data_IF_044352086611
#
_entry.id   IF_044352086611
#
_cell.length_a   1.000
_cell.length_b   1.000
_cell.length_c   1.000
_cell.angle_alpha   90.00
_cell.angle_beta   90.00
_cell.angle_gamma   90.00
#
_symmetry.space_group_name_H-M   'P 1'
#
loop_
_entity.id
_entity.type
_entity.pdbx_description
1 polymer ?
#
# COMPACT_ATOMS: atom_id res chain seq x y z
N UNK A 1 -19.18 0.76 14.47
CA UNK A 1 -18.25 1.04 13.21
C UNK A 1 -17.41 -0.21 12.90
N UNK A 2 -17.44 -0.13 11.53
CA UNK A 2 -16.59 -1.35 10.95
C UNK A 2 -15.40 -0.61 10.36
N UNK A 3 -14.08 -1.01 10.97
CA UNK A 3 -12.99 -0.72 10.55
C UNK A 3 -12.31 -1.13 9.20
N UNK A 4 -11.39 -0.40 8.48
CA UNK A 4 -11.24 -0.66 7.49
C UNK A 4 -9.59 -0.29 7.02
N UNK A 5 -8.64 -0.93 6.75
CA UNK A 5 -7.57 -0.72 6.67
C UNK A 5 -7.66 -0.83 5.34
N UNK A 6 -6.22 -0.04 4.91
CA UNK A 6 -5.85 1.12 3.53
C UNK A 6 -3.91 0.42 3.56
N UNK A 7 -3.72 -0.68 2.82
CA UNK A 7 -2.32 -0.87 2.52
C UNK A 7 -1.86 -0.25 1.54
N UNK A 8 -0.82 0.88 1.29
CA UNK A 8 -1.00 1.16 -0.13
C UNK A 8 0.72 1.90 -0.19
N UNK A 9 0.37 2.72 -1.77
CA UNK A 9 1.46 3.65 -1.83
C UNK A 9 1.04 5.00 -1.86
N UNK A 10 2.24 5.89 -2.24
CA UNK A 10 2.01 7.22 -2.30
C UNK A 10 0.05 8.01 -1.80
N UNK A 11 -0.60 6.64 -3.35
CA UNK A 11 -2.19 7.38 -3.52
C UNK A 11 -2.75 7.09 -2.36
N UNK A 12 -2.33 5.94 -1.34
CA UNK A 12 -3.44 5.68 -0.91
C UNK A 12 -2.98 6.41 1.04
N UNK A 13 -1.67 6.90 0.94
CA UNK A 13 -0.49 8.04 1.55
C UNK A 13 -1.71 9.48 1.94
N UNK A 14 -2.01 9.68 0.25
CA UNK A 14 -2.53 10.75 0.01
C UNK A 14 -1.77 12.22 -0.29
N UNK A 15 -1.14 11.48 -1.42
CA UNK A 15 -0.01 12.05 -1.62
C UNK A 15 -0.47 12.81 -2.82
N UNK A 16 -0.79 14.27 -2.89
CA UNK A 16 -0.98 15.58 -3.66
C UNK A 16 -1.79 15.67 -3.49
N UNK A 17 -3.07 14.91 -2.30
CA UNK A 17 -4.34 15.87 -1.47
C UNK A 17 -3.82 17.21 -0.74
N UNK A 18 -4.73 17.89 -1.07
CA UNK A 18 -4.41 19.23 -0.75
C UNK A 18 -4.81 19.40 1.12
N UNK A 19 -5.29 18.42 1.71
CA UNK A 19 -5.34 17.93 3.02
C UNK A 19 -5.92 16.56 3.08
N UNK A 20 -4.84 15.72 4.85
CA UNK A 20 -5.37 14.59 4.59
C UNK A 20 -6.83 14.22 4.49
N UNK A 21 -8.14 15.12 4.60
CA UNK A 21 -9.07 14.55 4.97
C UNK A 21 -9.63 14.64 2.95
N UNK A 22 -8.66 14.76 1.90
CA UNK A 22 -8.80 14.74 0.41
C UNK A 22 -8.56 13.52 0.16
N UNK A 23 -7.56 13.08 1.05
CA UNK A 23 -6.88 11.78 0.57
C UNK A 23 -8.38 10.38 0.16
N UNK A 24 -8.47 9.73 -0.42
CA UNK A 24 -9.54 8.65 -0.93
C UNK A 24 -9.99 8.02 0.36
N UNK A 25 -8.78 7.49 1.30
CA UNK A 25 -8.87 6.76 2.68
C UNK A 25 -9.57 7.80 3.64
N UNK A 26 -9.60 8.69 3.72
CA UNK A 26 -10.61 9.79 4.57
C UNK A 26 -11.79 9.93 3.87
N UNK A 27 -11.92 10.43 2.74
CA UNK A 27 -13.12 10.65 2.19
C UNK A 27 -14.26 9.11 2.26
N UNK A 28 -13.99 8.19 2.51
CA UNK A 28 -14.32 6.41 3.24
C UNK A 28 -15.54 6.91 4.21
N UNK A 29 -14.74 7.31 5.27
CA UNK A 29 -15.32 7.87 6.61
C UNK A 29 -16.84 9.28 6.68
N UNK A 30 -16.21 10.13 5.58
CA UNK A 30 -16.86 11.14 5.36
C UNK A 30 -18.26 10.67 4.73
N UNK A 31 -18.04 9.29 3.74
CA UNK A 31 -19.10 9.20 2.64
C UNK A 31 -20.30 8.63 3.28
N UNK A 32 -19.24 7.34 4.53
CA UNK A 32 -20.38 6.57 5.64
C UNK A 32 -19.54 6.85 6.76
N UNK A 33 -20.33 7.11 7.62
CA UNK A 33 -20.16 7.37 9.04
C UNK A 33 -19.71 6.13 9.90
N UNK A 34 -20.42 5.23 9.08
CA UNK A 34 -20.39 3.67 10.24
C UNK A 34 -18.87 3.23 9.85
N UNK A 35 -18.17 3.61 8.93
CA UNK A 35 -16.57 3.15 8.69
C UNK A 35 -15.83 4.02 9.39
N UNK A 36 -14.42 3.59 10.37
CA UNK A 36 -13.56 4.07 10.70
C UNK A 36 -12.76 3.70 9.49
N UNK A 37 -11.76 4.31 9.05
CA UNK A 37 -10.39 3.59 8.36
C UNK A 37 -9.36 4.49 8.84
N UNK A 38 -8.46 3.62 8.86
CA UNK A 38 -6.78 3.33 8.93
C UNK A 38 -5.97 3.16 8.01
N UNK A 39 -4.92 4.55 7.96
CA UNK A 39 -4.07 4.48 6.65
C UNK A 39 -2.68 3.75 6.79
N UNK A 40 -2.42 2.58 6.10
CA UNK A 40 -0.79 2.20 6.01
C UNK A 40 -0.16 2.86 4.13
N UNK A 41 -0.79 3.36 3.97
CA UNK A 41 -0.15 4.34 2.76
C UNK A 41 1.48 4.88 2.86
N UNK A 42 2.46 4.19 2.24
CA UNK A 42 3.74 5.14 2.29
C UNK A 42 4.08 5.26 0.84
N UNK A 43 4.60 6.07 0.53
CA UNK A 43 4.67 6.38 -0.76
C UNK A 43 6.49 5.59 -0.95
N UNK A 44 6.37 5.61 -2.84
CA UNK A 44 7.23 4.97 -3.30
C UNK A 44 7.38 3.14 -2.89
N UNK A 45 6.48 2.85 -2.06
CA UNK A 45 6.62 1.10 -1.53
C UNK A 45 6.08 0.54 -2.95
N UNK A 46 6.37 -0.80 -2.62
CA UNK A 46 6.20 -2.04 -3.41
C UNK A 46 5.35 -2.61 -3.32
N UNK A 47 4.44 -3.87 -4.11
CA UNK A 47 3.71 -4.69 -3.61
C UNK A 47 4.92 -5.74 -3.39
N UNK A 48 6.00 -6.16 -4.06
CA UNK A 48 6.80 -6.96 -4.61
C UNK A 48 8.18 -6.51 -3.75
N UNK A 49 8.69 -7.40 -3.60
CA UNK A 49 9.85 -7.38 -2.21
C UNK A 49 10.82 -7.41 -3.32
N UNK A 50 12.12 -6.55 -3.06
CA UNK A 50 12.99 -6.25 -3.45
C UNK A 50 14.50 -7.12 -3.75
N UNK A 51 15.11 -6.91 -4.53
CA UNK A 51 16.63 -7.52 -3.64
C UNK A 51 17.87 -6.74 -4.08
N UNK A 52 17.61 -5.79 -4.20
CA UNK A 52 18.47 -4.62 -4.30
C UNK A 52 17.79 -3.35 -3.49
N UNK A 53 18.56 -2.87 -2.02
CA UNK A 53 18.09 -2.03 -1.40
C UNK A 53 18.00 -0.45 -2.27
N UNK A 54 17.15 0.43 -2.30
CA UNK A 54 16.78 1.91 -2.66
C UNK A 54 18.01 2.34 -2.49
N UNK A 55 18.81 2.85 -3.08
CA UNK A 55 20.38 4.16 -2.32
C UNK A 55 19.58 5.10 -2.09
N UNK A 56 19.63 5.64 -0.81
CA UNK A 56 19.48 6.66 0.12
C UNK A 56 17.80 6.87 0.19
N UNK A 57 16.99 5.89 -0.04
CA UNK A 57 15.46 5.47 0.33
C UNK A 57 14.91 4.70 0.95
N UNK A 58 15.73 4.36 1.87
CA UNK A 58 15.29 2.68 2.89
C UNK A 58 13.88 2.49 3.36
N UNK A 59 13.05 3.77 3.32
CA UNK A 59 11.51 3.48 2.95
C UNK A 59 10.65 2.96 2.02
N UNK A 60 11.02 2.74 1.04
CA UNK A 60 10.89 2.14 -0.25
C UNK A 60 10.74 0.64 0.11
N UNK A 61 12.24 0.49 0.11
CA UNK A 61 12.27 -1.15 0.47
C UNK A 61 11.30 -1.94 1.82
N UNK A 62 10.17 -0.83 2.90
CA UNK A 62 9.42 -1.54 3.43
C UNK A 62 7.99 -1.35 2.11
N UNK A 63 8.67 -2.66 1.22
CA UNK A 63 7.00 -3.62 0.89
C UNK A 63 5.73 -3.53 1.37
N UNK A 64 4.76 -4.07 0.79
CA UNK A 64 3.70 -3.98 1.35
C UNK A 64 3.44 -5.57 2.06
N UNK A 65 3.90 -6.70 2.03
CA UNK A 65 4.26 -7.95 2.60
C UNK A 65 5.27 -7.50 4.20
N UNK A 66 6.05 -7.16 4.13
CA UNK A 66 6.35 -6.51 5.23
C UNK A 66 5.43 -5.70 6.32
N UNK A 67 5.47 -4.91 5.67
CA UNK A 67 4.08 -4.19 6.28
C UNK A 67 2.40 -4.24 6.61
N UNK A 68 2.45 -5.21 5.96
CA UNK A 68 1.03 -6.35 6.03
C UNK A 68 1.50 -7.34 7.77
N UNK A 69 2.60 -7.45 8.14
CA UNK A 69 2.79 -8.15 9.26
C UNK A 69 2.70 -7.15 10.44
N UNK A 70 3.03 -5.81 9.99
CA UNK A 70 3.44 -4.75 11.16
C UNK A 70 1.93 -3.95 11.19
N UNK A 71 1.10 -4.40 10.62
CA UNK A 71 -0.29 -3.82 10.68
C UNK A 71 -1.11 -4.55 11.94
N UNK A 72 -2.32 -3.85 12.37
CA UNK A 72 -2.91 -3.95 13.48
C UNK A 72 -3.49 -5.50 12.77
N UNK A 73 -4.13 -6.07 14.10
CA UNK A 73 -5.07 -7.73 13.58
C UNK A 73 -6.69 -7.35 13.79
N UNK A 74 -7.59 -6.28 13.80
CA UNK A 74 -8.70 -6.00 14.07
C UNK A 74 -9.28 -5.33 13.27
N UNK A 75 -8.48 -5.37 11.97
CA UNK A 75 -9.82 -4.88 10.73
C UNK A 75 -11.08 -5.75 10.30
N UNK A 76 -12.31 -5.03 10.31
CA UNK A 76 -13.61 -5.79 9.24
C UNK A 76 -13.04 -5.91 7.70
N UNK A 77 -12.48 -5.24 7.24
CA UNK A 77 -11.81 -5.13 6.01
C UNK A 77 -10.65 -4.46 5.78
N UNK A 78 -10.23 -5.44 4.77
CA UNK A 78 -8.55 -4.62 4.00
C UNK A 78 -8.76 -4.05 2.73
N UNK A 79 -7.96 -2.91 2.29
CA UNK A 79 -8.32 -2.95 0.83
C UNK A 79 -6.87 -2.91 0.75
N UNK A 80 -6.26 -3.38 -0.29
CA UNK A 80 -5.14 -3.41 -0.75
C UNK A 80 -4.93 -2.30 -2.23
N UNK A 81 -4.27 -1.65 -1.99
CA UNK A 81 -4.13 -0.54 -3.12
C UNK A 81 -2.48 0.25 -3.80
N UNK A 82 -1.60 -0.47 -4.55
CA UNK A 82 -0.66 -0.41 -4.85
C UNK A 82 -0.24 -0.94 -6.57
N UNK A 83 0.87 -1.03 -6.39
CA UNK A 83 1.67 -1.51 -7.85
C UNK A 83 1.91 0.00 -9.02
N UNK A 84 1.47 1.03 -8.51
CA UNK A 84 2.01 1.99 -9.09
C UNK A 84 3.37 2.07 -9.13
N UNK A 85 3.92 1.70 -8.18
CA UNK A 85 5.77 1.73 -8.00
C UNK A 85 6.37 0.78 -8.56
N UNK A 86 5.96 -0.65 -8.51
CA UNK A 86 5.98 -1.91 -8.74
C UNK A 86 6.29 -1.68 -10.08
N UNK A 87 5.42 -1.12 -11.29
CA UNK A 87 5.66 -1.04 -12.63
C UNK A 87 6.49 0.76 -12.97
N UNK A 88 6.66 1.34 -12.12
CA UNK A 88 7.35 2.78 -11.97
C UNK A 88 8.75 3.01 -11.87
N UNK A 89 9.12 2.02 -10.76
CA UNK A 89 10.67 1.38 -10.40
C UNK A 89 11.04 0.39 -9.75
N UNK A 90 12.21 -0.14 -9.30
CA UNK A 90 12.56 -1.52 -8.46
C UNK A 90 12.57 -2.52 -9.38
N UNK A 91 13.47 -3.35 -9.22
CA UNK A 91 13.98 -4.41 -9.59
C UNK A 91 12.98 -5.52 -9.27
N UNK A 92 11.54 -5.85 -9.43
CA UNK A 92 10.93 -6.88 -9.49
C UNK A 92 10.59 -7.00 -11.00
N UNK A 93 10.09 -7.93 -11.53
CA UNK A 93 9.55 -8.56 -12.59
C UNK A 93 8.15 -8.72 -12.58
N UNK A 94 7.62 -8.34 -13.73
CA UNK A 94 6.28 -8.19 -13.93
C UNK A 94 5.55 -9.89 -13.42
N UNK A 95 5.82 -10.78 -13.53
CA UNK A 95 5.61 -11.95 -13.20
C UNK A 95 4.54 -12.42 -13.96
N UNK A 96 4.02 -13.37 -14.31
CA UNK A 96 2.69 -13.94 -14.68
C UNK A 96 1.47 -14.07 -13.69
N UNK A 97 0.17 -14.02 -14.46
CA UNK A 97 -0.61 -13.97 -13.48
C UNK A 97 -0.70 -14.78 -12.39
N UNK A 98 -0.59 -15.89 -12.62
CA UNK A 98 -0.43 -17.22 -12.10
C UNK A 98 0.95 -17.19 -11.42
N UNK A 99 2.01 -16.68 -11.16
CA UNK A 99 3.26 -16.69 -10.21
C UNK A 99 2.31 -16.37 -9.21
N UNK A 100 3.44 -16.99 -7.88
CA UNK A 100 3.07 -16.91 -6.82
C UNK A 100 4.82 -16.57 -5.89
N UNK A 101 5.70 -16.03 -6.85
CA UNK A 101 7.10 -15.80 -6.32
C UNK A 101 6.75 -13.66 -5.99
N UNK A 102 7.35 -14.05 -4.52
CA UNK A 102 6.91 -12.71 -3.84
C UNK A 102 8.24 -11.67 -4.64
N UNK A 103 8.64 -11.61 -5.26
CA UNK A 103 10.07 -10.87 -6.08
C UNK A 103 9.31 -10.43 -7.16
N UNK A 104 8.14 -11.19 -7.96
CA UNK A 104 7.37 -10.47 -8.98
C UNK A 104 6.68 -10.14 -8.36
N UNK A 105 5.74 -8.81 -9.20
CA UNK A 105 4.61 -8.02 -9.06
C UNK A 105 3.45 -8.71 -9.24
N UNK A 106 3.62 -9.99 -9.78
CA UNK A 106 2.04 -10.91 -9.88
C UNK A 106 1.94 -12.03 -9.65
N UNK A 107 2.60 -12.09 -8.23
CA UNK A 107 3.29 -13.37 -7.36
C UNK A 107 2.85 -13.25 -5.97
#
# INVERSE_FOLDING_TARGET
MKKIYFLGDSITEGAGASCPNNAFVYKICQLNPNYYTVNYGIGGTRIARQKNPTPGMPLFDRDFQKRAIDMGNDPDYVFVFGGTNDFGHGDAKLGNLDDTDPYSFCG
#
